data_IF_035015032756
#
_entry.id   IF_035015032756
#
_cell.length_a   1.000
_cell.length_b   1.000
_cell.length_c   1.000
_cell.angle_alpha   90.00
_cell.angle_beta   90.00
_cell.angle_gamma   90.00
#
_symmetry.space_group_name_H-M   'P 1'
#
loop_
_entity.id
_entity.type
_entity.pdbx_description
1 polymer ?
#
# COMPACT_ATOMS: atom_id res chain seq x y z
N UNK A 1 27.40 15.77 6.02
CA UNK A 1 26.66 17.18 6.55
C UNK A 1 25.47 17.22 6.80
N UNK A 2 24.31 16.14 6.59
CA UNK A 2 23.32 16.14 7.20
C UNK A 2 23.24 16.07 8.55
N UNK A 3 24.30 15.51 9.61
CA UNK A 3 24.51 15.62 11.21
C UNK A 3 25.03 17.14 11.37
N UNK A 4 25.60 17.98 10.63
CA UNK A 4 26.27 19.55 10.82
C UNK A 4 24.63 20.23 11.02
N UNK A 5 23.71 19.70 9.70
CA UNK A 5 22.65 20.53 9.67
C UNK A 5 22.13 20.14 10.59
N UNK A 6 21.41 19.01 11.09
CA UNK A 6 20.58 18.88 12.29
C UNK A 6 21.20 19.50 13.65
N UNK A 7 22.43 19.65 13.81
CA UNK A 7 23.07 20.18 15.28
C UNK A 7 22.95 22.08 14.61
N UNK A 8 23.02 22.33 13.76
CA UNK A 8 22.70 24.07 13.44
C UNK A 8 21.23 24.50 13.50
N UNK A 9 20.87 23.71 13.24
CA UNK A 9 19.20 23.61 13.49
C UNK A 9 18.26 23.27 14.96
N UNK A 10 19.50 23.05 15.83
CA UNK A 10 18.92 22.97 17.45
C UNK A 10 18.37 24.42 18.25
N UNK A 11 17.00 24.62 17.87
CA UNK A 11 16.69 25.72 18.49
C UNK A 11 16.28 25.55 19.68
N UNK A 12 16.14 26.53 20.60
CA UNK A 12 16.45 26.31 21.92
C UNK A 12 15.04 25.71 22.33
N UNK A 13 13.89 25.58 21.55
CA UNK A 13 12.81 24.65 21.98
C UNK A 13 12.55 23.52 20.90
N UNK A 14 12.04 22.44 22.02
CA UNK A 14 11.70 20.91 21.10
C UNK A 14 11.00 21.46 19.99
N UNK A 15 11.32 21.31 19.12
CA UNK A 15 10.45 21.21 17.70
C UNK A 15 9.43 20.20 17.74
N UNK A 16 8.66 19.71 19.24
CA UNK A 16 7.21 19.16 19.29
C UNK A 16 6.55 20.21 20.38
N UNK A 17 7.41 21.38 20.82
CA UNK A 17 6.10 22.48 21.15
C UNK A 17 5.76 22.78 20.47
N UNK A 18 6.12 22.83 18.94
CA UNK A 18 5.71 23.82 18.13
C UNK A 18 4.22 22.58 16.56
N UNK A 19 3.92 21.24 17.59
CA UNK A 19 3.00 20.61 16.98
C UNK A 19 1.66 20.95 17.76
N UNK A 20 0.50 20.83 16.58
CA UNK A 20 -0.42 21.44 17.20
C UNK A 20 -1.26 20.40 16.97
N UNK A 21 -2.10 19.77 17.47
CA UNK A 21 -3.24 19.09 17.11
C UNK A 21 -3.91 19.66 15.91
N UNK A 22 -4.08 18.27 14.38
CA UNK A 22 -5.17 18.70 13.51
C UNK A 22 -6.08 18.01 13.31
N UNK A 23 -6.48 16.89 13.85
CA UNK A 23 -7.79 15.69 14.33
C UNK A 23 -7.38 14.71 16.02
N UNK A 24 -8.36 15.14 16.55
CA UNK A 24 -8.41 14.63 17.77
C UNK A 24 -8.51 13.07 17.78
N UNK A 25 -8.15 12.27 19.00
CA UNK A 25 -8.24 10.93 18.99
C UNK A 25 -10.31 9.87 18.52
N UNK A 26 -10.52 10.74 19.32
CA UNK A 26 -12.22 10.73 18.83
C UNK A 26 -12.33 10.50 17.35
N UNK A 27 -12.00 11.54 16.32
CA UNK A 27 -12.08 12.00 15.00
C UNK A 27 -11.35 10.74 14.46
N UNK A 28 -10.35 10.71 14.83
CA UNK A 28 -9.10 9.39 14.16
C UNK A 28 -10.05 8.00 14.95
N UNK A 29 -10.58 7.64 15.45
CA UNK A 29 -11.38 6.25 16.22
C UNK A 29 -12.63 6.37 14.87
N UNK A 30 -12.81 7.53 14.43
CA UNK A 30 -14.41 7.44 14.00
C UNK A 30 -14.35 7.15 12.76
N UNK A 31 -12.66 7.89 11.73
CA UNK A 31 -12.37 7.66 11.01
C UNK A 31 -11.88 6.04 10.70
N UNK A 32 -11.58 5.59 11.40
CA UNK A 32 -10.74 4.37 11.15
C UNK A 32 -12.26 3.38 11.17
N UNK A 33 -13.33 3.33 11.70
CA UNK A 33 -14.56 2.60 11.82
C UNK A 33 -15.44 2.92 10.57
N UNK A 34 -15.45 3.87 10.10
CA UNK A 34 -16.00 4.43 8.61
C UNK A 34 -14.73 3.92 7.56
N UNK A 35 -13.36 3.79 7.26
CA UNK A 35 -12.50 2.60 6.74
C UNK A 35 -13.27 1.69 6.76
N UNK A 36 -13.61 0.95 7.51
CA UNK A 36 -13.61 -0.76 8.19
C UNK A 36 -15.23 -0.76 6.74
N UNK A 37 -16.28 0.06 6.94
CA UNK A 37 -17.51 0.22 6.07
C UNK A 37 -17.75 0.01 4.73
N UNK A 38 -16.02 0.66 3.95
CA UNK A 38 -15.93 1.01 2.59
C UNK A 38 -16.32 -0.60 1.71
N UNK A 39 -17.22 -0.09 0.58
CA UNK A 39 -16.88 -1.55 0.06
C UNK A 39 -15.94 -2.01 -0.70
N UNK A 40 -15.68 -3.91 -0.75
CA UNK A 40 -14.61 -4.21 -1.41
C UNK A 40 -15.44 -4.98 -2.78
N UNK A 41 -15.18 -4.70 -3.56
CA UNK A 41 -16.30 -5.89 -4.83
C UNK A 41 -15.01 -7.71 -5.34
N UNK A 42 -15.97 -8.13 -5.03
CA UNK A 42 -15.61 -9.55 -5.35
C UNK A 42 -14.26 -9.54 -6.74
N UNK A 43 -14.21 -8.55 -7.97
CA UNK A 43 -13.20 -8.31 -8.45
C UNK A 43 -12.19 -7.59 -8.08
N UNK A 44 -12.19 -6.78 -7.03
CA UNK A 44 -11.08 -6.22 -6.32
C UNK A 44 -10.01 -7.36 -5.41
N UNK A 45 -11.33 -7.81 -4.84
CA UNK A 45 -10.75 -9.07 -4.10
C UNK A 45 -9.65 -10.08 -4.79
N UNK A 46 -10.19 -10.83 -6.09
CA UNK A 46 -9.39 -11.18 -7.16
C UNK A 46 -8.00 -10.60 -7.33
N UNK A 47 -8.49 -9.48 -8.02
CA UNK A 47 -7.37 -8.60 -8.30
C UNK A 47 -6.34 -8.52 -7.18
N UNK A 48 -6.43 -8.48 -5.90
CA UNK A 48 -5.55 -8.56 -4.79
C UNK A 48 -4.84 -9.98 -4.77
N UNK A 49 -5.43 -11.01 -4.77
CA UNK A 49 -5.02 -12.22 -4.42
C UNK A 49 -4.28 -12.69 -5.82
N UNK A 50 -4.62 -12.07 -6.97
CA UNK A 50 -3.78 -12.25 -8.35
C UNK A 50 -2.39 -11.86 -8.21
N UNK A 51 -2.61 -10.35 -7.44
CA UNK A 51 -0.95 -9.92 -7.27
C UNK A 51 -0.34 -10.30 -6.80
N UNK A 52 -0.58 -10.87 -5.27
CA UNK A 52 -0.17 -11.46 -4.47
C UNK A 52 0.22 -13.08 -4.88
N UNK A 53 -0.54 -13.80 -5.82
CA UNK A 53 -0.15 -14.78 -5.97
C UNK A 53 1.43 -14.65 -7.20
N UNK A 54 1.01 -13.50 -7.99
CA UNK A 54 2.15 -13.23 -8.80
C UNK A 54 3.58 -13.29 -8.16
N UNK A 55 3.74 -12.57 -6.40
CA UNK A 55 4.58 -12.29 -6.17
C UNK A 55 5.47 -13.67 -6.01
N UNK A 56 4.60 -14.86 -5.90
CA UNK A 56 5.14 -16.22 -5.18
C UNK A 56 5.24 -17.03 -6.55
N UNK A 57 5.26 -16.87 -7.64
CA UNK A 57 5.52 -16.77 -8.65
C UNK A 57 6.83 -16.73 -9.49
N UNK A 58 6.99 -15.14 -8.96
CA UNK A 58 7.65 -14.61 -9.64
C UNK A 58 9.50 -15.28 -9.61
N UNK A 59 10.03 -15.59 -10.87
CA UNK A 59 11.83 -16.07 -10.97
C UNK A 59 12.46 -15.43 -9.55
N UNK A 60 11.92 -14.08 -9.72
CA UNK A 60 13.20 -13.10 -8.94
C UNK A 60 12.88 -13.20 -7.23
N UNK A 61 11.53 -14.07 -6.60
CA UNK A 61 11.15 -13.90 -5.71
C UNK A 61 11.50 -15.60 -4.32
N UNK A 62 12.20 -15.60 -3.87
CA UNK A 62 12.07 -16.54 -2.71
C UNK A 62 11.10 -16.56 -2.08
N UNK A 63 10.13 -15.75 -1.75
CA UNK A 63 9.21 -15.62 -0.89
C UNK A 63 8.10 -14.38 -1.24
N UNK A 64 7.45 -15.18 -1.13
CA UNK A 64 6.25 -14.04 -1.95
C UNK A 64 5.52 -13.55 -0.76
N UNK A 65 4.39 -12.78 -0.61
CA UNK A 65 3.36 -12.04 -0.11
C UNK A 65 2.97 -13.08 0.75
N UNK A 66 3.00 -13.53 1.70
CA UNK A 66 1.57 -13.56 2.42
C UNK A 66 0.45 -13.85 2.39
N UNK A 67 -0.64 -14.21 3.03
CA UNK A 67 -2.31 -13.98 3.32
C UNK A 67 -2.09 -12.79 4.31
N UNK A 68 -1.63 -12.32 5.00
CA UNK A 68 -1.85 -11.19 5.89
C UNK A 68 -0.96 -10.03 5.18
N UNK A 69 -0.12 -10.04 4.05
CA UNK A 69 -0.05 -8.97 3.25
C UNK A 69 -1.09 -8.64 2.19
N UNK A 70 -1.79 -9.61 1.68
CA UNK A 70 -3.12 -9.36 0.62
C UNK A 70 -4.17 -8.73 1.64
N UNK A 71 -4.13 -9.28 2.85
CA UNK A 71 -5.31 -8.14 3.83
C UNK A 71 -5.08 -6.80 4.06
N UNK A 72 -3.33 -6.51 4.39
CA UNK A 72 -2.73 -5.79 4.17
C UNK A 72 -3.36 -4.66 3.17
N UNK A 73 -2.74 -5.42 2.26
CA UNK A 73 -3.15 -4.25 0.88
C UNK A 73 -4.98 -4.11 0.84
N UNK A 74 -5.82 -5.11 1.21
CA UNK A 74 -6.80 -4.31 1.12
C UNK A 74 -7.57 -3.54 2.01
N UNK A 75 -6.62 -3.01 3.35
CA UNK A 75 -6.95 -2.42 4.27
C UNK A 75 -6.71 -1.23 3.53
N UNK A 76 -5.45 -0.82 3.24
CA UNK A 76 -5.16 0.37 2.69
C UNK A 76 -5.97 0.49 1.60
N UNK A 77 -6.34 -0.10 0.58
CA UNK A 77 -6.74 -0.01 -0.32
C UNK A 77 -7.97 0.92 -0.18
N UNK A 78 -9.03 0.60 0.90
CA UNK A 78 -10.06 0.97 1.86
C UNK A 78 -9.69 2.02 2.15
N UNK A 79 -8.44 2.34 3.08
CA UNK A 79 -8.33 4.26 3.57
C UNK A 79 -8.00 4.61 2.05
N UNK A 80 -7.33 4.44 1.40
CA UNK A 80 -6.93 5.15 -0.21
C UNK A 80 -8.69 5.71 -0.45
N UNK A 81 -9.81 4.71 -0.45
CA UNK A 81 -10.96 5.14 -1.45
C UNK A 81 -11.52 5.74 0.08
N UNK A 82 -10.88 5.82 1.11
CA UNK A 82 -11.90 7.01 1.77
C UNK A 82 -11.47 8.02 1.98
N UNK A 83 -9.91 8.13 2.18
CA UNK A 83 -9.53 9.60 1.94
C UNK A 83 -9.67 10.39 0.11
N UNK A 84 -10.23 9.47 -0.69
CA UNK A 84 -10.42 10.20 -1.84
C UNK A 84 -12.01 10.41 -1.58
N UNK A 85 -12.60 10.59 -0.49
CA UNK A 85 -14.22 10.61 -0.32
C UNK A 85 -15.03 9.28 -1.24
N UNK A 86 -15.10 8.12 -1.03
CA UNK A 86 -15.47 7.23 -2.07
C UNK A 86 -15.92 5.82 -0.59
N UNK A 87 -16.85 5.45 -0.65
CA UNK A 87 -17.62 4.23 -0.04
C UNK A 87 -17.39 3.17 -1.11
N UNK A 88 -16.56 2.94 -1.61
CA UNK A 88 -16.03 1.62 -2.12
C UNK A 88 -15.04 1.88 -2.98
N UNK A 89 -13.84 0.93 -3.22
CA UNK A 89 -12.52 0.54 -3.34
C UNK A 89 -12.59 0.51 -5.39
N UNK A 90 -11.96 1.37 -5.93
CA UNK A 90 -11.60 1.10 -7.30
C UNK A 90 -10.37 0.38 -7.93
N UNK A 91 -9.87 -0.20 -9.04
CA UNK A 91 -8.50 -0.76 -8.71
C UNK A 91 -7.32 -0.03 -8.68
N UNK A 92 -7.50 1.25 -9.25
CA UNK A 92 -6.26 2.68 -8.68
C UNK A 92 -6.13 2.60 -7.33
N UNK A 93 -7.06 2.16 -6.87
CA UNK A 93 -6.93 2.67 -4.66
C UNK A 93 -5.71 1.55 -4.67
N UNK A 94 -6.21 0.22 -5.64
CA UNK A 94 -4.76 -0.89 -4.79
C UNK A 94 -3.66 -0.57 -5.59
N UNK A 95 -3.54 -0.58 -6.86
CA UNK A 95 -2.16 0.44 -7.73
C UNK A 95 -1.25 1.21 -6.96
N UNK A 96 -2.10 2.37 -6.46
CA UNK A 96 -1.58 3.54 -5.59
C UNK A 96 -0.74 2.89 -4.30
N UNK A 97 -1.16 1.66 -3.96
CA UNK A 97 -0.26 1.38 -2.72
C UNK A 97 0.40 0.31 -2.99
N UNK A 98 -0.10 -0.54 -3.44
CA UNK A 98 0.37 -2.15 -3.91
C UNK A 98 2.06 -2.04 -3.45
N UNK A 99 2.75 -1.52 -3.74
CA UNK A 99 3.90 -1.15 -3.74
C UNK A 99 4.73 -0.93 -2.27
N UNK A 100 4.37 0.00 -1.45
CA UNK A 100 4.12 0.25 -0.61
C UNK A 100 4.32 -1.12 0.60
N UNK A 101 3.06 -1.80 0.23
CA UNK A 101 2.43 -2.72 1.22
C UNK A 101 3.48 -3.63 0.85
N UNK A 102 3.82 -4.28 -0.23
CA UNK A 102 3.88 -5.16 -0.25
C UNK A 102 6.22 -5.67 -0.64
N UNK A 103 6.43 -4.22 -0.89
CA UNK A 103 7.66 -4.77 -1.51
C UNK A 103 9.27 -4.86 -0.10
N UNK A 104 8.15 -4.41 1.13
CA UNK A 104 8.94 -4.96 2.26
C UNK A 104 8.57 -6.31 2.84
N UNK A 105 7.72 -7.29 1.89
CA UNK A 105 7.30 -8.41 2.69
C UNK A 105 8.28 -9.36 1.38
N UNK A 106 8.65 -9.21 0.33
CA UNK A 106 9.33 -9.89 -0.39
C UNK A 106 10.73 -10.14 0.15
N UNK A 107 11.26 -11.58 0.04
CA UNK A 107 12.55 -12.23 0.20
C UNK A 107 12.80 -12.13 -1.49
N UNK A 108 14.31 -11.82 -1.70
CA UNK A 108 14.62 -12.16 -3.58
C UNK A 108 15.71 -12.97 -2.99
N UNK A 109 15.75 -13.58 -4.19
CA UNK A 109 16.53 -14.58 -4.55
C UNK A 109 18.46 -13.84 -4.42
N UNK A 110 19.26 -14.44 -4.78
CA UNK A 110 20.33 -14.03 -4.53
C UNK A 110 20.62 -13.52 -5.90
N UNK A 111 20.36 -14.27 -7.56
CA UNK A 111 20.26 -13.83 -8.54
C UNK A 111 19.83 -12.92 -8.93
N UNK A 112 18.07 -11.60 -7.84
CA UNK A 112 18.03 -10.54 -8.40
C UNK A 112 18.78 -9.41 -8.13
N UNK A 113 19.84 -9.51 -6.81
CA UNK A 113 20.61 -8.66 -6.33
C UNK A 113 21.67 -8.63 -7.39
N UNK A 114 21.94 -9.68 -7.99
CA UNK A 114 23.30 -9.90 -8.87
C UNK A 114 22.71 -8.69 -10.54
N UNK A 115 21.65 -9.02 -10.39
CA UNK A 115 21.22 -8.67 -11.85
C UNK A 115 20.82 -7.13 -11.92
N UNK A 116 20.93 -6.49 -10.42
CA UNK A 116 20.76 -5.39 -10.30
C UNK A 116 18.95 -5.00 -9.87
N UNK A 117 18.37 -5.66 -9.80
CA UNK A 117 16.86 -6.09 -9.77
C UNK A 117 16.61 -5.65 -8.36
N UNK A 118 16.00 -4.50 -7.64
CA UNK A 118 15.52 -4.27 -6.70
C UNK A 118 14.19 -4.71 -6.48
N UNK A 119 13.44 -4.50 -5.34
CA UNK A 119 11.94 -4.91 -5.00
C UNK A 119 10.96 -3.89 -5.33
N UNK A 120 10.93 -3.09 -6.13
CA UNK A 120 10.66 -1.94 -6.68
C UNK A 120 10.41 -2.58 -8.23
N UNK A 121 11.55 -2.62 -8.62
CA UNK A 121 11.51 -2.78 -10.07
C UNK A 121 10.58 -3.98 -10.32
N UNK A 122 10.89 -5.20 -9.40
CA UNK A 122 10.00 -6.51 -8.99
C UNK A 122 8.33 -6.29 -9.09
N UNK A 123 8.19 -5.02 -8.56
CA UNK A 123 6.77 -4.70 -8.51
C UNK A 123 6.29 -4.04 -9.56
N UNK A 124 6.88 -3.27 -10.44
CA UNK A 124 6.42 -2.91 -11.62
C UNK A 124 6.39 -4.04 -12.50
N UNK A 125 6.96 -5.06 -12.58
CA UNK A 125 6.73 -6.05 -13.50
C UNK A 125 5.58 -6.70 -13.15
N UNK A 126 5.46 -6.99 -12.34
CA UNK A 126 4.14 -8.01 -11.05
C UNK A 126 2.99 -7.05 -11.51
N UNK A 127 2.94 -5.78 -11.41
CA UNK A 127 1.65 -4.85 -11.54
C UNK A 127 1.31 -4.96 -13.16
N UNK A 128 2.50 -4.58 -14.03
CA UNK A 128 2.39 -4.81 -15.45
C UNK A 128 1.52 -6.14 -16.19
N UNK A 129 2.05 -7.16 -15.46
CA UNK A 129 1.48 -8.63 -15.92
C UNK A 129 -0.32 -9.39 -15.51
N UNK A 130 -0.20 -8.69 -14.10
CA UNK A 130 -1.56 -8.35 -13.69
C UNK A 130 -2.46 -7.71 -14.50
N UNK A 131 -3.62 -8.32 -14.74
CA UNK A 131 -4.79 -7.57 -15.46
C UNK A 131 -5.47 -7.21 -14.40
N UNK A 132 -5.57 -5.46 -14.86
CA UNK A 132 -6.62 -4.72 -14.38
C UNK A 132 -8.15 -5.09 -14.35
N UNK A 133 -8.97 -4.94 -13.28
CA UNK A 133 -10.49 -5.19 -13.46
C UNK A 133 -10.59 -3.64 -13.94
N UNK A 134 -12.16 -3.88 -14.81
CA UNK A 134 -12.51 -2.66 -15.40
C UNK A 134 -13.21 -2.06 -14.12
N UNK A 135 -12.79 -0.92 -13.87
CA UNK A 135 -13.56 -0.16 -12.88
C UNK A 135 -14.80 0.02 -12.67
N UNK A 136 -15.89 0.19 -13.64
CA UNK A 136 -16.73 0.02 -13.92
C UNK A 136 -17.66 -0.93 -13.52
N UNK A 137 -17.05 -2.84 -13.61
CA UNK A 137 -17.25 -3.62 -12.76
C UNK A 137 -17.04 -3.51 -11.26
N UNK A 138 -15.48 -3.10 -11.03
CA UNK A 138 -15.17 -3.32 -9.74
C UNK A 138 -16.58 -2.43 -8.90
N UNK A 139 -16.77 -1.44 -9.26
CA UNK A 139 -17.75 0.09 -8.34
C UNK A 139 -19.41 -0.87 -8.02
N UNK A 140 -19.61 -1.80 -8.41
CA UNK A 140 -20.84 -2.29 -8.17
C UNK A 140 -21.92 -1.80 -8.98
N UNK A 141 -22.62 -2.01 -9.22
CA UNK A 141 -24.37 -1.23 -9.65
C UNK A 141 -24.49 -0.61 -8.99
N UNK A 142 -25.34 0.27 -8.85
CA UNK A 142 -26.55 1.23 -7.27
C UNK A 142 -27.48 -0.15 -7.69
#
# INVERSE_FOLDING_TARGET
KEEMILMSQRKVSDPLDDVNEVISKEELLSMQKEVNEIKVSSLIYQYIAMLSDATRRHDMIQLGVSPRGSLALCRMAKASAFLAGRDYVVPEDVQDVVKDVFRHRLVLKSRARLSSKDADKIMDEICATVHVPDRRAAGGRR
#
